data_IF_770183683550
#
_entry.id   IF_770183683550
#
_cell.length_a   1.000
_cell.length_b   1.000
_cell.length_c   1.000
_cell.angle_alpha   90.00
_cell.angle_beta   90.00
_cell.angle_gamma   90.00
#
_symmetry.space_group_name_H-M   'P 1'
#
loop_
_entity.id
_entity.type
_entity.pdbx_description
1 polymer ?
#
# COMPACT_ATOMS: atom_id res chain seq x y z
N UNK A 1 -7.54 -13.54 0.96
CA UNK A 1 -6.83 -14.05 0.06
C UNK A 1 -5.26 -12.84 -0.55
N UNK A 2 -4.20 -12.68 -0.54
CA UNK A 2 -3.58 -11.82 -0.82
C UNK A 2 -3.03 -12.27 -2.42
N UNK A 3 -2.54 -10.95 -3.30
CA UNK A 3 -1.99 -10.97 -3.81
C UNK A 3 -0.92 -10.18 -4.32
N UNK A 4 -0.07 -10.80 -4.64
CA UNK A 4 1.43 -10.06 -4.91
C UNK A 4 1.39 -9.94 -6.14
N UNK A 5 1.91 -8.94 -6.56
CA UNK A 5 1.57 -7.82 -7.68
C UNK A 5 3.67 -7.68 -7.95
N UNK A 6 4.21 -8.61 -8.47
CA UNK A 6 5.34 -8.60 -9.07
C UNK A 6 5.78 -7.76 -10.44
N UNK A 7 6.29 -6.61 -10.53
CA UNK A 7 6.85 -6.23 -11.73
C UNK A 7 8.74 -5.85 -11.63
N UNK A 8 9.12 -7.31 -10.55
CA UNK A 8 10.32 -7.03 -10.78
C UNK A 8 10.61 -7.82 -12.39
N UNK A 9 11.99 -7.24 -12.96
CA UNK A 9 12.43 -7.97 -14.19
C UNK A 9 13.67 -8.90 -13.59
N UNK A 10 13.76 -8.83 -12.34
CA UNK A 10 15.56 -10.05 -12.04
C UNK A 10 14.75 -11.36 -11.56
N UNK A 11 15.34 -12.15 -12.19
CA UNK A 11 14.71 -13.61 -12.45
C UNK A 11 14.87 -14.37 -10.87
N UNK A 12 16.36 -13.90 -10.45
CA UNK A 12 16.36 -14.47 -8.91
C UNK A 12 15.23 -13.56 -7.92
N UNK A 13 14.75 -12.31 -8.14
CA UNK A 13 14.13 -12.10 -7.21
C UNK A 13 12.81 -12.34 -7.21
N UNK A 14 12.25 -12.73 -8.55
CA UNK A 14 10.99 -13.34 -9.04
C UNK A 14 10.91 -14.73 -7.94
N UNK A 15 11.80 -15.58 -8.34
CA UNK A 15 12.03 -16.88 -7.71
C UNK A 15 11.80 -16.83 -6.53
N UNK A 16 12.56 -15.65 -5.97
CA UNK A 16 12.48 -15.37 -4.28
C UNK A 16 11.10 -15.14 -3.73
N UNK A 17 10.45 -14.45 -4.91
CA UNK A 17 9.38 -13.67 -4.37
C UNK A 17 8.17 -15.04 -4.45
N UNK A 18 8.20 -16.05 -5.14
CA UNK A 18 7.15 -17.23 -5.76
C UNK A 18 7.62 -18.21 -4.72
N UNK A 19 8.99 -18.37 -3.83
CA UNK A 19 9.26 -19.27 -3.31
C UNK A 19 8.59 -18.88 -1.53
N UNK A 20 8.29 -17.63 -1.28
CA UNK A 20 8.28 -17.23 -0.08
C UNK A 20 6.62 -17.43 -0.03
N UNK A 21 5.56 -16.93 -1.39
CA UNK A 21 4.59 -17.31 -1.35
C UNK A 21 4.02 -18.75 -1.04
N UNK A 22 4.58 -19.81 -1.67
CA UNK A 22 4.53 -20.91 -1.52
C UNK A 22 4.60 -21.57 -0.02
N UNK A 23 5.31 -20.37 0.86
CA UNK A 23 5.45 -21.15 2.18
C UNK A 23 4.64 -20.46 2.34
N UNK A 24 3.91 -19.37 2.26
CA UNK A 24 2.96 -18.82 2.88
C UNK A 24 1.34 -19.83 2.38
N UNK A 25 1.39 -20.07 1.20
CA UNK A 25 0.28 -21.09 0.56
C UNK A 25 0.12 -22.49 1.78
N UNK A 26 1.15 -23.38 1.37
CA UNK A 26 1.86 -24.06 2.72
C UNK A 26 1.27 -24.12 4.27
N UNK A 27 1.00 -23.00 4.63
CA UNK A 27 0.85 -22.32 5.84
C UNK A 27 -0.99 -22.34 5.61
N UNK A 28 -1.31 -22.62 4.59
CA UNK A 28 -3.07 -22.55 4.24
C UNK A 28 -3.37 -21.32 3.93
N UNK A 29 -2.26 -19.94 4.06
CA UNK A 29 -2.94 -18.72 3.55
C UNK A 29 -3.50 -18.99 1.62
N UNK A 30 -4.55 -18.28 1.48
CA UNK A 30 -4.88 -17.95 0.51
C UNK A 30 -3.56 -16.78 -0.84
N UNK A 31 -2.83 -17.20 -1.22
CA UNK A 31 -1.63 -15.99 -1.39
C UNK A 31 -1.85 -16.77 -3.39
N UNK A 32 -1.74 -15.86 -4.09
CA UNK A 32 -1.61 -15.81 -5.45
C UNK A 32 -0.53 -14.35 -6.08
N UNK A 33 0.76 -14.97 -6.55
CA UNK A 33 1.63 -14.60 -7.22
C UNK A 33 1.10 -13.90 -8.87
N UNK A 34 1.81 -12.67 -9.41
CA UNK A 34 1.23 -12.21 -10.53
C UNK A 34 2.00 -11.60 -10.72
N UNK A 35 3.09 -12.35 -12.00
CA UNK A 35 4.28 -11.82 -12.64
C UNK A 35 3.29 -11.48 -14.19
N UNK A 36 4.20 -10.25 -14.40
CA UNK A 36 4.24 -9.50 -15.83
C UNK A 36 5.39 -9.58 -16.91
N UNK A 37 5.53 -9.70 -17.63
CA UNK A 37 6.21 -10.03 -18.93
C UNK A 37 6.63 -8.35 -19.50
N UNK A 38 5.55 -7.63 -19.11
CA UNK A 38 5.81 -5.94 -19.70
C UNK A 38 5.15 -5.00 -19.02
N UNK A 39 6.50 -3.67 -18.88
CA UNK A 39 6.63 -3.01 -17.56
C UNK A 39 5.12 -1.92 -18.41
N UNK A 40 4.54 -2.07 -19.38
CA UNK A 40 3.35 -0.49 -19.49
C UNK A 40 2.61 -0.30 -18.17
N UNK A 41 2.98 0.93 -17.74
CA UNK A 41 2.40 1.49 -16.93
C UNK A 41 3.03 1.31 -15.62
N UNK A 42 3.87 0.91 -15.51
CA UNK A 42 5.07 0.64 -13.65
C UNK A 42 4.03 0.22 -12.71
N UNK A 43 4.06 0.53 -11.65
CA UNK A 43 2.94 0.40 -10.29
C UNK A 43 1.77 0.39 -10.84
N UNK A 44 1.21 1.34 -11.31
CA UNK A 44 -0.38 1.54 -11.34
C UNK A 44 -0.96 0.85 -12.83
N UNK A 45 -0.09 0.38 -13.87
CA UNK A 45 -0.42 -1.11 -14.78
C UNK A 45 -0.22 -1.97 -14.35
N UNK A 46 0.35 -2.18 -13.33
CA UNK A 46 0.33 -3.36 -12.20
C UNK A 46 -0.79 -3.94 -11.49
N UNK A 47 -1.16 -2.67 -10.59
CA UNK A 47 -2.27 -2.66 -9.31
C UNK A 47 -3.77 -2.76 -10.98
N UNK A 48 -3.72 -1.93 -11.93
CA UNK A 48 -4.99 -2.58 -12.47
C UNK A 48 -5.16 -3.32 -13.23
N UNK A 49 -4.07 -3.85 -13.64
CA UNK A 49 -4.52 -5.53 -14.30
C UNK A 49 -4.37 -6.66 -13.07
N UNK A 50 -3.71 -6.56 -11.74
CA UNK A 50 -4.08 -6.89 -10.36
C UNK A 50 -5.55 -7.17 -10.02
N UNK A 51 -5.67 -5.58 -10.44
CA UNK A 51 -7.78 -5.30 -9.87
C UNK A 51 -8.71 -5.89 -10.74
N UNK A 52 -8.35 -5.83 -11.98
CA UNK A 52 -8.79 -6.73 -13.59
C UNK A 52 -9.00 -8.41 -13.22
N UNK A 53 -8.45 -8.49 -12.35
CA UNK A 53 -8.63 -10.61 -12.65
C UNK A 53 -9.65 -11.18 -12.10
N UNK A 54 -10.25 -12.00 -12.68
CA UNK A 54 -11.69 -12.63 -12.29
C UNK A 54 -11.57 -13.13 -10.56
N UNK A 55 -10.52 -13.27 -10.11
CA UNK A 55 -10.71 -13.81 -8.55
C UNK A 55 -10.33 -12.48 -7.81
N UNK A 56 -10.47 -11.37 -8.27
CA UNK A 56 -10.02 -9.84 -7.45
C UNK A 56 -11.34 -9.03 -7.98
N UNK A 57 -12.13 -8.97 -8.98
CA UNK A 57 -12.88 -8.07 -9.55
C UNK A 57 -14.17 -8.41 -8.99
N UNK A 58 -14.33 -9.98 -8.57
CA UNK A 58 -15.42 -9.64 -7.48
C UNK A 58 -15.70 -9.78 -5.50
N UNK A 59 -14.47 -8.93 -5.47
CA UNK A 59 -14.39 -8.85 -4.17
C UNK A 59 -14.95 -7.12 -3.92
N UNK A 60 -15.72 -7.21 -2.87
CA UNK A 60 -16.55 -6.05 -2.45
C UNK A 60 -15.60 -4.73 -1.61
N UNK A 61 -14.04 -5.19 -1.44
CA UNK A 61 -13.17 -4.47 -1.04
C UNK A 61 -12.19 -4.79 -1.14
N UNK A 62 -11.01 -4.17 -1.35
CA UNK A 62 -9.67 -4.15 -1.46
C UNK A 62 -8.88 -3.54 -0.75
N UNK A 63 -7.58 -4.04 0.11
CA UNK A 63 -6.81 -3.24 0.95
C UNK A 63 -5.45 -3.38 -0.30
N UNK A 64 -5.04 -2.55 -0.99
CA UNK A 64 -3.82 -1.83 -0.88
C UNK A 64 -2.67 -1.51 -0.20
N UNK A 65 -1.62 -2.63 -0.20
CA UNK A 65 -0.17 -2.06 0.54
C UNK A 65 0.89 -2.08 -0.67
N UNK A 66 1.70 -1.11 -0.13
CA UNK A 66 3.14 -1.10 -0.76
C UNK A 66 3.91 -2.17 -0.06
N UNK A 67 5.25 -3.16 -0.95
CA UNK A 67 5.98 -3.89 -0.09
C UNK A 67 6.69 -3.58 1.01
N UNK A 68 6.60 -2.28 0.77
CA UNK A 68 7.23 -1.58 2.29
C UNK A 68 6.46 -1.19 3.76
N UNK A 69 5.51 -1.54 3.25
CA UNK A 69 4.02 -1.06 4.74
C UNK A 69 4.31 -2.80 5.45
N UNK A 70 4.43 -2.16 6.70
CA UNK A 70 4.10 -3.28 7.58
C UNK A 70 2.78 -3.02 8.18
N UNK A 71 1.46 -2.94 8.08
CA UNK A 71 0.31 -2.82 8.66
C UNK A 71 0.41 -3.49 10.31
N UNK A 72 -0.33 -2.53 11.15
CA UNK A 72 -0.51 -3.54 12.54
C UNK A 72 -1.46 -4.25 12.24
N UNK A 73 -0.90 -5.49 13.16
CA UNK A 73 -2.27 -6.85 13.17
C UNK A 73 -3.65 -6.65 12.85
N UNK A 74 -4.28 -4.97 13.61
CA UNK A 74 -5.86 -4.81 13.90
C UNK A 74 -6.01 -3.38 12.85
N UNK A 75 -5.19 -3.24 11.20
CA UNK A 75 -5.31 -2.53 10.90
C UNK A 75 -6.64 -2.64 10.04
N UNK A 76 -6.59 -3.91 9.43
CA UNK A 76 -8.00 -4.10 8.64
C UNK A 76 -9.51 -3.95 9.70
N UNK A 77 -9.06 -4.31 11.04
CA UNK A 77 -10.05 -4.25 11.74
C UNK A 77 -10.66 -3.10 12.35
N UNK A 78 -9.57 -1.93 12.09
CA UNK A 78 -9.63 -0.32 12.15
C UNK A 78 -10.87 0.31 11.44
N UNK A 79 -9.99 0.30 9.94
CA UNK A 79 -10.97 0.62 8.99
C UNK A 79 -11.79 0.19 8.32
N UNK A 80 -12.25 -0.73 8.44
CA UNK A 80 -13.35 -1.41 7.15
C UNK A 80 -14.44 -0.84 8.04
N UNK A 81 -14.98 -0.56 9.10
CA UNK A 81 -16.29 -0.13 9.87
C UNK A 81 -16.36 1.27 8.95
N UNK A 82 -15.26 2.15 8.79
CA UNK A 82 -16.13 3.28 7.59
C UNK A 82 -16.44 3.10 6.52
N UNK A 83 -15.92 2.07 5.73
CA UNK A 83 -16.17 1.90 4.58
C UNK A 83 -17.64 1.15 4.59
N UNK A 84 -17.84 0.09 5.56
CA UNK A 84 -19.08 -0.70 5.86
C UNK A 84 -20.34 0.41 6.21
N UNK A 85 -20.35 1.60 7.47
CA UNK A 85 -21.00 2.07 7.75
C UNK A 85 -21.48 3.45 6.78
N UNK A 86 -20.79 3.23 5.69
CA UNK A 86 -20.65 4.97 5.16
C UNK A 86 -20.50 4.15 3.30
N UNK A 87 -21.99 4.15 2.72
CA UNK A 87 -21.45 3.49 0.68
C UNK A 87 -21.28 4.69 -0.01
N UNK A 88 -21.16 5.57 0.74
CA UNK A 88 -20.92 7.02 -0.33
C UNK A 88 -19.06 7.05 0.11
N UNK A 89 -18.32 6.61 0.73
CA UNK A 89 -17.17 6.75 0.94
C UNK A 89 -16.57 5.57 0.16
N UNK A 90 -15.56 5.91 -1.07
CA UNK A 90 -15.20 5.20 -1.56
C UNK A 90 -13.61 5.16 -1.59
N UNK A 91 -13.01 5.10 -0.41
CA UNK A 91 -11.43 5.27 -0.06
C UNK A 91 -11.48 5.57 1.29
N UNK A 92 -10.47 4.76 2.34
CA UNK A 92 -9.82 4.77 3.34
C UNK A 92 -8.48 4.83 2.95
N UNK A 93 -7.90 6.27 3.39
CA UNK A 93 -6.63 6.28 3.22
C UNK A 93 -5.54 6.36 4.08
N UNK A 94 -4.38 5.59 4.57
CA UNK A 94 -3.71 5.70 5.98
C UNK A 94 -2.74 6.13 6.07
N UNK A 95 -1.80 6.39 6.82
CA UNK A 95 -0.50 7.51 6.73
C UNK A 95 0.70 6.23 7.18
N UNK A 96 1.43 6.39 6.51
CA UNK A 96 2.33 6.08 6.83
C UNK A 96 2.88 5.74 7.90
N UNK A 97 3.32 4.75 8.69
CA UNK A 97 4.31 5.47 9.98
C UNK A 97 5.75 4.50 9.25
N UNK A 98 6.83 4.73 9.60
CA UNK A 98 8.14 4.44 9.29
C UNK A 98 8.05 3.12 10.22
N UNK A 99 8.03 1.78 9.95
CA UNK A 99 8.63 1.13 10.99
C UNK A 99 10.02 0.31 11.35
N UNK A 100 9.84 1.68 12.15
CA UNK A 100 11.17 1.48 12.75
C UNK A 100 11.17 2.10 14.24
N UNK A 101 9.88 1.58 14.77
CA UNK A 101 9.54 1.57 16.23
C UNK A 101 9.09 0.79 17.07
N UNK A 102 8.91 -0.79 16.30
CA UNK A 102 8.12 -1.92 16.92
C UNK A 102 9.38 -2.96 16.82
N UNK A 103 10.68 -2.89 16.89
CA UNK A 103 11.03 -3.84 18.53
C UNK A 103 11.59 -2.84 19.59
N UNK A 104 11.10 -3.46 20.41
CA UNK A 104 11.92 -2.73 21.44
C UNK A 104 11.24 -4.12 22.51
N UNK A 105 11.78 -5.07 22.51
CA UNK A 105 11.42 -5.96 23.70
C UNK A 105 12.44 -7.40 23.09
N UNK A 106 13.96 -7.34 22.84
CA UNK A 106 14.50 -8.31 23.73
C UNK A 106 16.09 -7.71 23.75
N UNK A 107 16.62 -8.40 24.59
CA UNK A 107 17.76 -7.88 25.12
C UNK A 107 18.96 -8.62 24.29
N UNK A 108 20.00 -7.40 24.10
CA UNK A 108 21.59 -7.85 23.96
C UNK A 108 21.84 -6.95 22.66
N UNK A 109 23.20 -6.28 23.01
CA UNK A 109 24.38 -5.62 22.19
C UNK A 109 23.77 -4.36 21.08
N UNK A 110 24.15 -3.20 21.95
CA UNK A 110 24.56 -2.13 21.43
C UNK A 110 25.43 -2.05 20.06
N UNK A 111 24.81 -1.93 18.80
CA UNK A 111 25.48 -0.90 17.56
C UNK A 111 24.53 0.27 17.55
N UNK A 112 24.55 1.28 18.74
CA UNK A 112 24.32 2.41 18.67
C UNK A 112 25.42 3.00 18.07
N UNK A 113 25.89 3.40 16.29
CA UNK A 113 26.58 4.88 15.72
C UNK A 113 26.11 4.39 14.41
N UNK A 114 25.07 5.62 14.27
CA UNK A 114 24.33 6.23 13.05
C UNK A 114 22.49 6.32 12.95
N UNK A 115 21.86 6.53 13.78
CA UNK A 115 20.83 7.37 13.11
C UNK A 115 21.31 8.24 11.96
N UNK A 116 21.15 7.51 10.63
CA UNK A 116 21.19 7.83 9.25
C UNK A 116 20.48 9.02 9.26
N UNK A 117 21.13 10.45 9.61
CA UNK A 117 20.01 11.37 9.20
C UNK A 117 19.34 11.51 7.89
N UNK A 118 19.88 10.70 6.91
CA UNK A 118 19.38 10.49 5.46
C UNK A 118 18.26 9.96 5.80
N UNK A 119 18.18 9.13 6.74
CA UNK A 119 16.89 8.17 6.83
C UNK A 119 15.86 9.11 7.66
N UNK A 120 15.94 9.91 8.07
CA UNK A 120 14.97 10.87 8.92
C UNK A 120 14.62 12.01 8.15
N UNK A 121 15.53 12.58 7.31
CA UNK A 121 15.63 13.35 5.82
C UNK A 121 14.44 12.85 4.66
N UNK A 122 14.53 12.05 4.49
CA UNK A 122 14.15 10.55 3.89
C UNK A 122 12.70 10.86 4.11
N UNK A 123 12.31 10.45 5.76
CA UNK A 123 11.42 10.46 5.97
C UNK A 123 10.26 11.82 6.29
N UNK A 124 10.64 12.72 6.05
CA UNK A 124 10.30 14.23 6.61
C UNK A 124 9.84 14.24 4.46
N UNK A 125 10.97 14.41 3.82
CA UNK A 125 10.75 15.11 2.77
C UNK A 125 9.52 13.80 1.61
N UNK A 126 9.46 12.43 1.91
CA UNK A 126 8.40 11.60 1.90
C UNK A 126 7.17 12.21 2.60
N UNK A 127 7.39 12.31 4.04
CA UNK A 127 5.75 13.06 4.26
C UNK A 127 5.43 14.11 3.52
N UNK A 128 6.32 15.43 3.53
CA UNK A 128 6.19 16.29 3.04
C UNK A 128 5.45 16.12 1.63
N UNK A 129 6.06 15.40 0.68
CA UNK A 129 5.84 15.18 -0.66
C UNK A 129 4.34 14.39 -0.74
N UNK A 130 3.89 13.42 0.37
CA UNK A 130 2.72 12.97 0.43
C UNK A 130 1.64 14.29 0.88
N UNK A 131 1.93 15.06 2.23
CA UNK A 131 0.95 15.84 2.58
C UNK A 131 0.50 16.82 1.49
N UNK A 132 1.45 17.70 0.34
CA UNK A 132 1.18 18.32 -0.48
C UNK A 132 0.16 17.30 -1.67
N UNK A 133 0.38 15.68 -1.67
CA UNK A 133 -0.08 15.34 -2.88
C UNK A 133 -2.02 14.93 -2.35
N UNK A 134 -2.16 15.05 -0.86
CA UNK A 134 -3.17 14.96 -0.34
C UNK A 134 -3.73 16.32 -0.37
N UNK A 135 -3.24 16.77 -0.12
CA UNK A 135 -4.04 18.69 0.21
C UNK A 135 -4.50 18.99 -1.42
N UNK A 136 -3.60 18.36 -2.27
CA UNK A 136 -3.57 19.21 -3.76
C UNK A 136 -4.89 18.57 -4.67
N UNK A 137 -5.24 17.21 -4.17
CA UNK A 137 -6.08 16.11 -4.04
C UNK A 137 -7.18 17.14 -3.62
N UNK A 138 -7.60 16.92 -2.34
CA UNK A 138 -8.60 17.34 -1.77
C UNK A 138 -8.79 19.26 -2.09
N UNK A 139 -7.99 19.86 -2.70
CA UNK A 139 -8.08 21.25 -2.77
C UNK A 139 -9.11 20.99 -4.47
N UNK A 140 -8.21 20.20 -5.20
CA UNK A 140 -8.89 20.04 -6.60
C UNK A 140 -10.28 19.88 -6.77
N UNK A 141 -10.96 18.87 -5.45
CA UNK A 141 -12.09 18.57 -5.71
C UNK A 141 -13.28 19.86 -5.50
N UNK A 142 -12.58 20.66 -4.10
CA UNK A 142 -13.54 21.86 -4.01
C UNK A 142 -13.59 23.40 -5.11
N UNK A 143 -12.54 23.34 -6.36
CA UNK A 143 -12.53 23.36 -7.33
C UNK A 143 -13.72 23.43 -8.35
N UNK A 144 -13.61 21.95 -8.38
CA UNK A 144 -14.92 21.22 -9.24
C UNK A 144 -15.89 21.54 -9.08
N UNK A 145 -16.32 21.54 -7.51
CA UNK A 145 -17.53 21.68 -7.04
C UNK A 145 -18.42 23.51 -6.95
N UNK A 146 -17.26 24.17 -6.94
CA UNK A 146 -17.67 25.34 -6.81
C UNK A 146 -18.13 26.41 -8.35
N UNK A 147 -17.38 25.24 -9.53
CA UNK A 147 -17.97 25.81 -10.77
C UNK A 147 -18.96 25.37 -12.00
N UNK A 148 -19.52 24.43 -11.09
CA UNK A 148 -21.42 23.96 -11.30
C UNK A 148 -22.40 24.73 -10.54
N UNK A 149 -22.16 26.04 -10.22
CA UNK A 149 -23.60 26.76 -9.82
C UNK A 149 -24.06 27.16 -11.11
N UNK A 150 -25.14 27.36 -11.69
CA UNK A 150 -26.21 27.84 -12.70
C UNK A 150 -26.69 29.16 -12.26
N UNK A 151 -25.82 30.39 -12.58
CA UNK A 151 -26.59 32.02 -12.50
C UNK A 151 -27.75 32.29 -13.69
N UNK A 152 -28.28 32.33 -13.02
CA UNK A 152 -30.09 33.06 -13.67
C UNK A 152 -29.52 33.12 -14.94
#
# INVERSE_FOLDING_TARGET
MVQVLDDSTNETLRALVEMECIKWMEKGINVKNENRNHRNGYKAGALRDGLLKQYVSKREFVAIFDPDFQPDEEFLLRKMPYLIENPELALVQARWKFSMHNHIHANEETMNSDECLMTRLQEMCLDYHFSMEQEVGNTVKQIKKVSNKPGF
#
